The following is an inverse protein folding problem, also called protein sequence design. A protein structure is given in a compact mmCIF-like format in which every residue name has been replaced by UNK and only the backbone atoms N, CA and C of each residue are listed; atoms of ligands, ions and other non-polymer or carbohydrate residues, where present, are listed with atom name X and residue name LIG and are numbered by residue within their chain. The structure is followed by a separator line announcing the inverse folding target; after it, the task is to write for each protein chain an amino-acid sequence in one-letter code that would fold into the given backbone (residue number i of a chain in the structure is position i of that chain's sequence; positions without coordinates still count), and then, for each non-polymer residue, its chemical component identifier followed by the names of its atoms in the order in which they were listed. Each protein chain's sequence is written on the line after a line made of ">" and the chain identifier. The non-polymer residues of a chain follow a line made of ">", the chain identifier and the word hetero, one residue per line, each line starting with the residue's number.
data_IF_667940441820
#
_entry.id   IF_667940441820
#
_cell.length_a   1.000
_cell.length_b   1.000
_cell.length_c   1.000
_cell.angle_alpha   90.00
_cell.angle_beta   90.00
_cell.angle_gamma   90.00
#
_symmetry.space_group_name_H-M   'P 1'
#
loop_
_entity.id
_entity.type
_entity.pdbx_description
1 polymer ?
#
# COMPACT_ATOMS: atom_id res chain seq x y z
N UNK A 1 -24.58 -3.96 -8.16
CA UNK A 1 -24.00 -3.20 -7.10
C UNK A 1 -23.26 -3.81 -6.32
N UNK A 2 -21.91 -3.51 -6.15
CA UNK A 2 -21.55 -3.60 -4.96
C UNK A 2 -21.75 -3.76 -3.83
N UNK A 3 -21.81 -4.54 -3.03
CA UNK A 3 -22.51 -4.39 -1.73
C UNK A 3 -20.93 -3.50 -0.68
N UNK A 4 -21.72 -2.47 0.07
CA UNK A 4 -20.63 -2.16 1.00
C UNK A 4 -20.26 -3.34 2.15
N UNK A 5 -18.94 -3.26 2.71
CA UNK A 5 -18.62 -4.35 3.77
C UNK A 5 -19.68 -3.41 4.87
N UNK A 6 -19.75 -4.76 5.58
CA UNK A 6 -20.41 -4.81 7.09
C UNK A 6 -19.90 -3.38 8.36
N UNK A 7 -18.88 -3.60 7.86
CA UNK A 7 -17.96 -2.67 8.75
C UNK A 7 -18.36 -1.53 8.76
N UNK A 8 -18.08 -0.70 7.38
CA UNK A 8 -18.18 0.40 6.58
C UNK A 8 -19.87 0.86 6.86
N UNK A 9 -20.18 -0.05 6.73
CA UNK A 9 -22.40 0.32 6.79
C UNK A 9 -22.54 0.65 8.27
N UNK A 10 -21.88 -0.43 9.56
CA UNK A 10 -22.15 0.00 10.86
C UNK A 10 -21.19 0.86 11.31
N UNK A 11 -20.64 1.55 11.37
CA UNK A 11 -19.75 2.45 11.55
C UNK A 11 -20.40 3.80 11.92
N UNK A 12 -19.37 4.12 13.79
CA UNK A 12 -20.21 5.33 14.09
C UNK A 12 -20.39 6.90 12.92
N UNK A 13 -20.75 7.63 13.09
CA UNK A 13 -20.56 8.90 12.29
C UNK A 13 -19.33 9.28 12.71
N UNK A 14 -18.73 9.85 12.04
CA UNK A 14 -17.75 10.85 12.09
C UNK A 14 -17.61 11.96 13.28
N UNK A 15 -16.86 12.22 13.79
CA UNK A 15 -17.41 13.56 14.93
C UNK A 15 -17.37 14.72 14.14
N UNK A 16 -18.02 16.07 14.53
CA UNK A 16 -18.11 17.42 13.99
C UNK A 16 -16.18 17.81 13.75
N UNK A 17 -15.67 18.15 12.06
CA UNK A 17 -14.69 18.72 12.25
C UNK A 17 -13.79 17.96 12.04
N UNK A 18 -13.68 16.70 11.74
CA UNK A 18 -12.83 15.79 11.51
C UNK A 18 -12.61 15.81 10.07
N UNK A 19 -11.25 15.66 9.65
CA UNK A 19 -11.61 15.18 8.39
C UNK A 19 -11.45 13.43 8.20
N UNK A 20 -11.71 13.02 6.75
CA UNK A 20 -11.03 11.70 6.55
C UNK A 20 -9.87 11.29 6.39
N UNK A 21 -9.35 10.01 6.87
CA UNK A 21 -7.60 9.53 6.90
C UNK A 21 -7.32 9.62 5.84
N UNK A 22 -8.46 9.19 5.21
CA UNK A 22 -8.20 8.93 3.13
C UNK A 22 -9.79 8.89 2.58
N UNK A 23 -9.44 9.30 1.09
CA UNK A 23 -10.63 9.50 0.18
C UNK A 23 -10.39 8.06 -0.63
N UNK A 24 -11.00 6.89 -0.48
CA UNK A 24 -10.86 5.66 -1.14
C UNK A 24 -12.30 5.07 -2.25
N UNK A 25 -11.79 4.44 -3.23
CA UNK A 25 -12.96 3.90 -3.95
C UNK A 25 -13.43 2.74 -3.22
N UNK A 26 -14.51 2.23 -3.74
CA UNK A 26 -14.41 0.31 -2.68
C UNK A 26 -13.64 -0.33 -2.89
N UNK A 27 -13.43 -0.40 -4.57
CA UNK A 27 -11.92 -1.30 -4.97
C UNK A 27 -10.81 -1.18 -3.83
N UNK A 28 -10.15 0.09 -3.95
CA UNK A 28 -9.33 0.57 -3.92
C UNK A 28 -9.21 0.13 -1.89
N UNK A 29 -10.06 0.20 -1.34
CA UNK A 29 -10.43 0.18 0.00
C UNK A 29 -10.31 -1.54 -0.12
N UNK A 30 -10.95 -2.38 -0.58
CA UNK A 30 -10.77 -4.05 -0.94
C UNK A 30 -9.58 -4.57 -0.80
N UNK A 31 -8.88 -3.80 -1.65
CA UNK A 31 -6.97 -4.32 -1.89
C UNK A 31 -5.89 -3.89 -1.36
N UNK A 32 -6.25 -2.49 -0.54
CA UNK A 32 -5.86 -2.24 0.74
C UNK A 32 -5.90 -3.73 1.94
N UNK A 33 -7.23 -3.73 1.84
CA UNK A 33 -7.23 -5.04 3.13
C UNK A 33 -6.60 -6.09 2.89
N UNK A 34 -7.01 -6.45 2.13
CA UNK A 34 -6.37 -7.59 1.80
C UNK A 34 -5.24 -7.39 1.58
N UNK A 35 -3.87 -6.52 0.79
CA UNK A 35 -3.00 -6.48 1.19
C UNK A 35 -2.70 -6.35 3.01
N UNK A 36 -3.24 -5.66 3.65
CA UNK A 36 -3.22 -5.41 4.79
C UNK A 36 -3.44 -7.14 5.58
N UNK A 37 -4.04 -7.81 5.14
CA UNK A 37 -4.43 -8.85 5.76
C UNK A 37 -3.29 -10.14 4.97
N UNK A 38 -2.59 -10.04 4.01
CA UNK A 38 -1.23 -10.93 3.72
C UNK A 38 -0.24 -10.09 4.39
N UNK A 39 -0.04 -8.91 4.20
CA UNK A 39 0.91 -8.32 5.16
C UNK A 39 1.31 -8.79 6.45
N UNK A 40 0.20 -8.50 7.73
CA UNK A 40 0.15 -8.81 8.90
C UNK A 40 -0.20 -10.50 8.95
N UNK A 41 -0.07 -11.27 8.56
CA UNK A 41 -0.35 -12.96 8.58
C UNK A 41 1.08 -13.38 7.48
N UNK A 42 0.72 -14.07 6.51
CA UNK A 42 1.91 -14.48 6.19
C UNK A 42 3.24 -13.53 5.65
N UNK A 43 3.01 -12.71 5.64
CA UNK A 43 4.54 -11.95 4.94
C UNK A 43 5.14 -11.51 6.37
N UNK A 44 4.45 -11.46 7.48
CA UNK A 44 5.42 -11.25 8.91
C UNK A 44 5.83 -12.82 9.30
N UNK A 45 5.11 -14.07 8.90
CA UNK A 45 5.47 -15.36 9.37
C UNK A 45 7.01 -15.66 8.01
N UNK A 46 7.06 -14.98 7.01
CA UNK A 46 7.86 -15.32 6.04
C UNK A 46 9.19 -14.57 6.55
N UNK A 47 9.29 -13.19 6.37
CA UNK A 47 10.26 -12.29 7.36
C UNK A 47 10.76 -13.15 8.46
N UNK A 48 10.08 -12.96 9.13
CA UNK A 48 10.48 -14.06 10.85
C UNK A 48 11.02 -14.90 10.73
N UNK A 49 10.81 -16.35 9.70
CA UNK A 49 11.65 -17.00 9.04
C UNK A 49 12.82 -16.55 8.43
N UNK A 50 12.62 -16.01 7.36
CA UNK A 50 14.27 -15.62 6.44
C UNK A 50 14.98 -14.66 7.90
N UNK A 51 14.64 -13.81 8.69
CA UNK A 51 15.41 -13.31 9.74
C UNK A 51 16.10 -14.71 10.65
N UNK A 52 15.19 -15.54 11.19
CA UNK A 52 15.56 -17.06 11.57
C UNK A 52 16.36 -17.53 11.08
N UNK A 53 16.55 -17.86 9.60
CA UNK A 53 17.82 -18.71 8.71
C UNK A 53 18.80 -17.71 9.08
N UNK A 54 18.60 -16.11 8.02
CA UNK A 54 20.10 -15.61 8.38
C UNK A 54 20.95 -15.52 10.05
N UNK A 55 20.17 -15.54 11.23
CA UNK A 55 20.71 -15.43 12.47
C UNK A 55 21.33 -17.04 12.74
N UNK A 56 21.31 -17.92 11.96
CA UNK A 56 21.46 -19.40 12.18
C UNK A 56 22.97 -19.31 11.35
N UNK A 57 23.52 -18.48 10.02
CA UNK A 57 24.54 -18.34 9.60
C UNK A 57 25.68 -18.47 10.08
N UNK A 58 25.72 -17.48 11.12
CA UNK A 58 26.87 -17.38 11.88
C UNK A 58 27.07 -15.98 12.37
N UNK A 59 28.11 -15.42 12.76
CA UNK A 59 28.07 -13.77 13.21
C UNK A 59 27.04 -12.42 12.84
N UNK A 60 26.21 -12.14 12.98
CA UNK A 60 25.03 -11.13 13.22
C UNK A 60 25.64 -10.07 12.60
N UNK A 61 26.86 -9.30 13.07
CA UNK A 61 27.53 -8.31 12.42
C UNK A 61 28.19 -8.40 11.15
N UNK A 62 28.59 -9.26 10.21
CA UNK A 62 29.04 -9.42 9.00
C UNK A 62 27.97 -9.97 8.19
N UNK A 63 26.41 -10.75 8.79
CA UNK A 63 25.53 -11.11 7.78
C UNK A 63 24.80 -10.34 7.35
N UNK A 64 25.04 -9.72 6.10
CA UNK A 64 24.23 -9.14 4.34
C UNK A 64 22.93 -9.42 4.87
N UNK A 65 22.49 -10.98 4.90
CA UNK A 65 20.74 -11.39 4.19
C UNK A 65 20.50 -11.15 6.07
N UNK A 66 21.10 -11.21 6.78
CA UNK A 66 20.22 -10.29 8.37
C UNK A 66 19.98 -9.36 7.77
N UNK A 67 20.85 -7.98 7.71
CA UNK A 67 20.63 -6.49 7.62
C UNK A 67 19.44 -6.90 6.57
N UNK A 68 19.64 -7.11 5.25
CA UNK A 68 18.45 -7.36 4.61
C UNK A 68 17.27 -7.50 4.84
N UNK A 69 16.73 -8.44 5.46
CA UNK A 69 15.81 -8.82 6.15
C UNK A 69 15.47 -8.26 7.32
N UNK A 70 15.91 -7.63 8.04
CA UNK A 70 15.88 -6.43 9.09
C UNK A 70 14.99 -5.40 8.42
N UNK A 71 16.13 -4.99 7.26
CA UNK A 71 15.81 -3.68 6.56
C UNK A 71 13.97 -3.83 6.16
N UNK A 72 13.86 -5.06 5.64
CA UNK A 72 12.69 -5.38 4.41
C UNK A 72 11.75 -5.56 5.52
N UNK A 73 12.26 -6.33 6.43
CA UNK A 73 10.90 -6.04 8.16
C UNK A 73 10.59 -4.61 8.30
N UNK A 74 11.40 -3.96 8.18
CA UNK A 74 10.91 -2.33 8.65
C UNK A 74 9.99 -1.25 7.48
N UNK A 75 10.25 -1.84 6.37
CA UNK A 75 9.62 -1.23 5.30
C UNK A 75 8.79 -1.63 5.09
N UNK A 76 8.27 -3.31 5.37
CA UNK A 76 7.17 -4.20 5.35
C UNK A 76 6.05 -3.25 6.73
N UNK A 77 6.73 -2.97 8.10
CA UNK A 77 5.94 -2.46 8.96
C UNK A 77 5.70 -1.42 8.57
N UNK A 78 6.76 -0.42 7.71
CA UNK A 78 5.79 1.23 7.29
C UNK A 78 4.64 0.73 6.62
N UNK A 79 4.79 0.27 5.95
CA UNK A 79 3.81 0.12 4.82
C UNK A 79 2.55 -0.48 5.41
N UNK A 80 2.61 -1.39 6.27
CA UNK A 80 1.31 -2.10 7.50
C UNK A 80 0.79 -0.48 7.85
N UNK A 81 1.57 0.25 8.71
CA UNK A 81 1.33 1.32 9.46
C UNK A 81 0.45 2.02 8.60
N UNK A 82 0.89 2.70 7.36
CA UNK A 82 0.54 3.43 6.28
C UNK A 82 -0.75 3.02 5.83
N UNK A 83 -0.88 1.73 5.61
CA UNK A 83 -2.45 1.23 5.12
C UNK A 83 -3.18 0.84 6.35
N UNK A 84 -2.91 0.90 7.31
CA UNK A 84 -3.60 1.08 8.37
C UNK A 84 -4.29 2.50 9.18
N UNK A 85 -3.49 3.34 8.79
CA UNK A 85 -3.76 4.47 8.73
C UNK A 85 -4.83 5.27 7.83
N UNK A 86 -4.57 5.12 6.80
CA UNK A 86 -5.89 5.04 5.57
C UNK A 86 -6.77 4.73 5.81
N UNK A 87 -6.86 3.61 6.24
CA UNK A 87 -8.77 2.45 6.37
C UNK A 87 -8.81 2.67 7.58
N UNK A 88 -8.56 3.30 8.61
CA UNK A 88 -8.83 3.96 9.97
C UNK A 88 -10.54 5.06 9.75
N UNK A 89 -10.20 5.72 9.01
CA UNK A 89 -11.25 6.59 8.71
C UNK A 89 -11.62 7.00 7.51
N UNK A 90 -11.16 6.01 6.22
CA UNK A 90 -11.38 6.21 4.98
C UNK A 90 -13.02 6.83 4.75
N UNK A 91 -13.29 8.21 3.98
CA UNK A 91 -14.19 8.50 2.73
C UNK A 91 -14.46 7.65 1.79
N UNK A 92 -15.56 6.73 1.33
CA UNK A 92 -15.52 5.87 0.45
C UNK A 92 -16.64 6.82 -0.73
N UNK A 93 -15.92 7.00 -1.95
CA UNK A 93 -16.41 7.64 -3.15
C UNK A 93 -16.85 6.06 -4.02
N UNK A 94 -17.90 6.80 -4.98
CA UNK A 94 -17.94 6.25 -6.40
C UNK A 94 -16.54 6.16 -7.44
N UNK A 95 -16.02 5.53 -7.73
CA UNK A 95 -15.08 6.21 -9.01
C UNK A 95 -15.84 6.30 -9.69
N UNK A 96 -15.16 7.79 -10.24
CA UNK A 96 -16.19 8.28 -11.57
C UNK A 96 -15.96 7.07 -12.52
N UNK A 97 -16.99 7.09 -13.66
CA UNK A 97 -17.18 6.04 -14.51
C UNK A 97 -16.46 6.30 -15.61
N UNK A 98 -15.18 7.72 -15.66
CA UNK A 98 -14.72 7.91 -16.88
C UNK A 98 -13.22 7.75 -16.38
N UNK A 99 -12.44 6.71 -16.83
CA UNK A 99 -11.29 6.50 -16.62
C UNK A 99 -10.39 7.38 -17.02
N UNK A 100 -10.51 8.96 -16.81
CA UNK A 100 -9.45 9.92 -16.87
C UNK A 100 -9.17 10.64 -15.64
N UNK A 101 -9.89 10.36 -14.31
CA UNK A 101 -10.13 10.95 -13.08
C UNK A 101 -9.09 10.12 -12.18
N UNK A 102 -7.92 10.94 -11.99
CA UNK A 102 -6.82 9.76 -11.11
C UNK A 102 -6.99 10.63 -9.65
N UNK A 103 -6.85 9.73 -8.69
CA UNK A 103 -7.07 10.02 -6.89
C UNK A 103 -5.98 9.70 -6.28
N UNK A 104 -5.68 9.86 -5.25
CA UNK A 104 -4.72 9.95 -4.30
C UNK A 104 -4.82 8.62 -3.80
N UNK A 105 -3.88 7.44 -3.92
CA UNK A 105 -3.91 5.72 -4.12
C UNK A 105 -4.22 5.16 -4.99
N UNK A 106 -4.40 5.29 -5.97
CA UNK A 106 -4.50 4.72 -7.52
C UNK A 106 -3.18 4.35 -8.15
N UNK A 107 -2.74 2.88 -8.45
CA UNK A 107 -1.64 2.36 -9.37
C UNK A 107 -2.55 3.30 -10.38
N UNK A 108 -2.05 4.00 -11.25
CA UNK A 108 -1.84 4.56 -12.87
C UNK A 108 -1.12 3.53 -13.35
N UNK A 109 -1.68 3.02 -14.44
CA UNK A 109 -0.62 2.89 -16.19
C UNK A 109 -1.03 3.73 -16.61
N UNK A 110 -0.14 4.40 -17.30
CA UNK A 110 0.09 5.55 -18.32
C UNK A 110 0.77 5.17 -19.78
N UNK A 111 -0.03 5.01 -20.43
CA UNK A 111 0.07 4.37 -21.95
C UNK A 111 0.81 5.77 -23.03
N UNK A 112 1.61 5.96 -23.34
CA UNK A 112 2.70 7.04 -24.10
C UNK A 112 1.40 6.63 -25.45
N UNK A 113 1.09 7.76 -26.02
CA UNK A 113 0.51 7.79 -27.12
C UNK A 113 1.43 7.84 -28.95
N UNK A 114 2.79 7.60 -28.11
CA UNK A 114 3.60 7.07 -29.35
C UNK A 114 3.98 5.37 -29.01
N UNK A 115 3.34 4.17 -30.39
CA UNK A 115 2.96 3.59 -30.47
C UNK A 115 4.98 2.31 -30.19
N UNK A 116 5.79 3.20 -30.00
CA UNK A 116 6.98 3.21 -29.63
C UNK A 116 7.66 2.37 -28.47
N UNK A 117 7.39 3.15 -27.29
CA UNK A 117 7.48 3.11 -25.97
C UNK A 117 6.94 1.93 -24.90
N UNK A 118 7.44 1.06 -24.11
CA UNK A 118 6.84 0.08 -23.29
C UNK A 118 5.96 0.68 -22.17
N UNK A 119 5.00 0.13 -21.87
CA UNK A 119 4.29 0.68 -20.96
C UNK A 119 4.49 0.96 -19.42
N UNK A 120 4.74 2.27 -19.24
CA UNK A 120 5.25 2.30 -17.89
C UNK A 120 4.42 2.65 -16.60
N UNK A 121 4.54 2.61 -15.38
CA UNK A 121 3.74 2.11 -14.53
C UNK A 121 4.25 3.54 -13.94
N UNK A 122 3.52 4.72 -13.23
CA UNK A 122 3.71 5.86 -12.56
C UNK A 122 3.26 5.34 -11.25
N UNK A 123 3.80 6.27 -9.99
CA UNK A 123 3.29 6.07 -8.60
C UNK A 123 2.89 7.49 -8.43
N UNK A 124 1.16 8.06 -8.46
CA UNK A 124 1.03 9.62 -7.96
C UNK A 124 1.01 9.60 -6.27
N UNK A 125 2.36 9.91 -6.01
CA UNK A 125 2.50 10.59 -4.42
C UNK A 125 2.55 12.32 -4.09
N UNK A 126 1.27 12.17 -3.07
CA UNK A 126 1.50 13.95 -2.72
C UNK A 126 2.41 14.51 -2.08
N UNK A 127 3.55 13.72 -1.72
CA UNK A 127 4.81 14.36 -1.35
C UNK A 127 5.83 13.92 -1.68
N UNK A 128 6.91 15.00 -1.92
CA UNK A 128 8.29 14.76 -2.68
C UNK A 128 9.30 13.66 -2.54
N UNK A 129 8.95 12.99 -1.57
CA UNK A 129 9.97 12.10 -1.35
C UNK A 129 9.50 10.18 -1.52
N UNK A 130 8.21 9.88 -2.55
CA UNK A 130 8.56 8.62 -3.10
C UNK A 130 9.04 8.37 -4.79
N UNK A 131 10.45 7.66 -4.48
CA UNK A 131 10.24 7.17 -5.79
C UNK A 131 10.34 5.49 -5.78
N UNK A 132 9.52 5.29 -7.15
CA UNK A 132 9.42 3.84 -7.39
C UNK A 132 11.06 3.88 -8.15
N UNK A 133 11.20 2.49 -8.34
CA UNK A 133 12.77 2.27 -8.70
C UNK A 133 12.12 1.92 -10.48
N UNK A 134 12.81 2.73 -11.10
CA UNK A 134 12.38 3.01 -12.82
C UNK A 134 11.74 3.70 -12.86
N UNK A 135 11.59 4.93 -11.93
CA UNK A 135 10.82 6.67 -12.26
C UNK A 135 11.74 7.01 -12.06
N UNK A 136 12.24 7.85 -13.80
CA UNK A 136 12.72 9.30 -13.75
C UNK A 136 12.15 10.49 -13.62
N UNK A 137 12.81 10.93 -12.33
CA UNK A 137 12.21 12.35 -12.13
C UNK A 137 12.25 13.69 -13.21
#
# INVERSE_FOLDING_TARGET
>A
MAELPEELRNRPPRPAGQEPTATLTLDAYGRLRSELEELTTSGRDAIAERIKAAREHGDIRENAEYDAAKNEQGLMEARIRSIQAMLRDPEIVEAPSAADEVGPGMLVTVKPLDLEDEDETYLLAEHAEEKAPGART
#
